data_IF_515887940990
#
_entry.id   IF_515887940990
#
_cell.length_a   1.000
_cell.length_b   1.000
_cell.length_c   1.000
_cell.angle_alpha   90.00
_cell.angle_beta   90.00
_cell.angle_gamma   90.00
#
_symmetry.space_group_name_H-M   'P 1'
#
loop_
_entity.id
_entity.type
_entity.pdbx_description
1 polymer ?
#
# COMPACT_ATOMS: atom_id res chain seq x y z
N UNK A 1 -20.24 46.65 -21.18
CA UNK A 1 -19.33 46.58 -21.72
C UNK A 1 -18.56 47.80 -21.81
N UNK A 2 -17.88 48.05 -20.81
CA UNK A 2 -17.42 49.33 -20.32
C UNK A 2 -16.15 49.64 -19.81
N UNK A 3 -15.80 48.43 -19.00
CA UNK A 3 -14.25 47.74 -18.16
C UNK A 3 -13.27 47.37 -18.86
N UNK A 4 -13.29 47.07 -20.49
CA UNK A 4 -12.49 46.70 -20.84
C UNK A 4 -11.49 47.87 -21.45
N UNK A 5 -11.89 48.98 -21.90
CA UNK A 5 -11.66 50.19 -22.25
C UNK A 5 -10.77 50.76 -21.59
N UNK A 6 -11.03 50.82 -20.17
CA UNK A 6 -10.23 51.29 -19.16
C UNK A 6 -8.64 50.55 -18.95
N UNK A 7 -8.96 49.57 -19.35
CA UNK A 7 -7.50 48.45 -18.56
C UNK A 7 -6.59 48.67 -19.58
N UNK A 8 -7.16 48.63 -21.18
CA UNK A 8 -6.03 48.86 -22.09
C UNK A 8 -5.30 49.97 -21.91
N UNK A 9 -5.56 51.40 -21.51
CA UNK A 9 -5.15 52.43 -21.42
C UNK A 9 -4.04 52.63 -20.34
N UNK A 10 -4.29 52.02 -19.33
CA UNK A 10 -3.19 51.85 -17.87
C UNK A 10 -2.25 50.77 -18.25
N UNK A 11 -2.60 50.06 -19.27
CA UNK A 11 -1.18 49.26 -19.59
C UNK A 11 -1.45 47.67 -18.62
N UNK A 12 -2.58 47.67 -18.13
CA UNK A 12 -3.17 46.27 -17.53
C UNK A 12 -3.50 45.17 -18.35
N UNK A 13 -2.83 44.14 -18.10
CA UNK A 13 -3.27 43.09 -18.94
C UNK A 13 -4.31 42.15 -18.05
N UNK A 14 -5.53 41.72 -18.18
CA UNK A 14 -6.00 40.38 -17.10
C UNK A 14 -5.15 39.56 -17.06
N UNK A 15 -4.26 39.34 -16.13
CA UNK A 15 -3.44 37.98 -15.64
C UNK A 15 -4.23 36.98 -15.38
N UNK A 16 -4.97 36.15 -16.01
CA UNK A 16 -5.92 34.82 -15.47
C UNK A 16 -5.14 34.20 -14.63
N UNK A 17 -4.62 34.05 -13.67
CA UNK A 17 -4.23 33.12 -12.43
C UNK A 17 -5.23 32.14 -11.88
N UNK A 18 -5.48 31.29 -13.08
CA UNK A 18 -5.62 30.03 -12.88
C UNK A 18 -4.39 28.91 -12.92
N UNK A 19 -4.38 28.87 -12.13
CA UNK A 19 -2.96 27.96 -12.40
C UNK A 19 -3.28 26.88 -13.62
N UNK A 20 -2.21 26.65 -14.16
CA UNK A 20 -2.20 25.45 -14.77
C UNK A 20 -2.16 23.95 -14.28
N UNK A 21 -2.98 23.23 -14.28
CA UNK A 21 -3.16 21.88 -13.42
C UNK A 21 -2.44 21.29 -13.48
N UNK A 22 -1.19 21.62 -12.56
CA UNK A 22 -0.17 20.32 -12.59
C UNK A 22 -0.57 18.96 -13.31
N UNK A 23 0.34 18.61 -14.01
CA UNK A 23 0.27 17.56 -15.48
C UNK A 23 0.40 16.42 -14.11
N UNK A 24 -0.89 15.88 -14.10
CA UNK A 24 -1.64 14.21 -13.94
C UNK A 24 -0.18 13.36 -14.27
N UNK A 25 -0.05 13.34 -12.90
CA UNK A 25 1.58 12.53 -13.17
C UNK A 25 0.81 10.90 -12.78
N UNK A 26 0.50 9.88 -13.50
CA UNK A 26 0.09 8.84 -13.24
C UNK A 26 1.01 8.07 -11.69
N UNK A 27 0.21 7.62 -10.92
CA UNK A 27 1.44 6.91 -9.76
C UNK A 27 1.35 5.51 -10.10
N UNK A 28 3.52 5.96 -10.14
CA UNK A 28 4.14 4.29 -10.88
C UNK A 28 3.79 3.48 -9.60
N UNK A 29 3.51 2.56 -10.03
CA UNK A 29 3.89 1.27 -8.89
C UNK A 29 5.02 1.20 -8.22
N UNK A 30 4.51 1.30 -7.13
CA UNK A 30 5.81 1.53 -5.72
C UNK A 30 6.02 0.31 -5.02
N UNK A 31 6.93 -0.19 -4.53
CA UNK A 31 7.28 -1.55 -3.89
C UNK A 31 8.13 -0.78 -2.46
N UNK A 32 7.56 -1.46 -1.57
CA UNK A 32 7.41 -1.29 -0.08
C UNK A 32 8.08 -2.73 0.67
N UNK A 33 9.15 -2.50 1.47
CA UNK A 33 9.37 -3.93 2.02
C UNK A 33 9.35 -3.48 3.37
N UNK A 34 8.49 -4.62 4.45
CA UNK A 34 8.63 -4.63 5.98
C UNK A 34 9.09 -5.82 6.35
N UNK A 35 9.58 -5.92 7.77
CA UNK A 35 10.08 -6.44 8.71
C UNK A 35 9.40 -6.93 9.62
N UNK A 36 8.57 -8.07 9.64
CA UNK A 36 7.87 -8.97 10.91
C UNK A 36 8.75 -9.83 11.58
N UNK A 37 9.01 -9.49 12.77
CA UNK A 37 9.33 -10.25 13.96
C UNK A 37 8.42 -10.76 15.09
N UNK A 38 9.08 -12.40 14.70
CA UNK A 38 7.82 -12.91 16.08
C UNK A 38 8.23 -12.95 17.64
N UNK A 39 8.49 -12.02 18.34
CA UNK A 39 9.21 -11.86 19.66
C UNK A 39 8.33 -12.21 20.74
N UNK A 40 7.65 -13.28 20.40
CA UNK A 40 6.65 -13.39 21.08
C UNK A 40 6.57 -14.73 22.35
N UNK A 41 7.76 -15.56 22.08
CA UNK A 41 7.76 -16.81 22.70
C UNK A 41 7.47 -18.01 21.80
N UNK A 42 5.98 -17.86 21.29
CA UNK A 42 5.28 -18.63 20.49
C UNK A 42 5.64 -18.38 19.34
N UNK A 43 4.93 -19.71 18.73
CA UNK A 43 4.79 -19.76 16.87
C UNK A 43 3.32 -18.35 16.66
N UNK A 44 3.82 -17.81 15.28
CA UNK A 44 2.54 -16.84 15.07
C UNK A 44 2.04 -17.08 13.98
N UNK A 45 1.23 -17.37 13.68
CA UNK A 45 0.37 -17.32 12.29
C UNK A 45 0.11 -15.89 11.44
N UNK A 46 0.47 -15.66 10.28
CA UNK A 46 0.37 -14.50 9.88
C UNK A 46 -0.53 -14.75 8.54
N UNK A 47 -1.47 -14.17 8.70
CA UNK A 47 -2.59 -13.84 7.26
C UNK A 47 -2.34 -12.90 6.32
N UNK A 48 -2.46 -12.96 4.93
CA UNK A 48 -2.47 -12.49 3.82
C UNK A 48 -3.71 -12.35 3.41
N UNK A 49 -4.06 -11.11 2.98
CA UNK A 49 -5.62 -10.74 2.55
C UNK A 49 -5.39 -9.58 1.41
N UNK A 50 -6.31 -10.29 0.53
CA UNK A 50 -7.22 -10.71 0.03
C UNK A 50 -6.71 -12.12 -0.28
N UNK A 51 -5.37 -13.00 -0.11
CA UNK A 51 -5.47 -14.18 -1.12
C UNK A 51 -5.63 -15.02 -0.03
N UNK A 52 -5.47 -14.86 0.80
CA UNK A 52 -6.21 -16.42 1.73
C UNK A 52 -4.94 -17.08 2.26
N UNK A 53 -3.42 -16.61 2.38
CA UNK A 53 -2.27 -17.23 2.37
C UNK A 53 -2.07 -17.39 3.88
N UNK A 54 -1.16 -18.42 4.35
CA UNK A 54 -1.32 -18.39 5.50
C UNK A 54 0.60 -19.01 6.05
N UNK A 55 0.82 -18.11 6.26
CA UNK A 55 2.50 -18.48 7.19
C UNK A 55 2.71 -18.30 8.40
N UNK A 56 3.63 -19.74 9.03
CA UNK A 56 3.62 -19.95 10.67
C UNK A 56 5.61 -19.46 10.99
N UNK A 57 5.31 -18.31 11.24
CA UNK A 57 6.54 -17.60 11.63
C UNK A 57 6.96 -18.25 13.29
N UNK A 58 7.94 -18.37 13.67
CA UNK A 58 8.13 -19.73 14.70
C UNK A 58 8.82 -18.74 15.77
N UNK A 59 8.57 -18.77 16.98
CA UNK A 59 9.54 -17.78 18.15
C UNK A 59 10.96 -17.45 17.85
N UNK A 60 11.42 -16.10 17.63
CA UNK A 60 12.30 -15.63 17.34
C UNK A 60 12.61 -15.53 15.56
N UNK A 61 11.66 -15.66 14.65
CA UNK A 61 12.43 -15.78 13.53
C UNK A 61 11.68 -14.48 12.86
N UNK A 62 12.07 -14.21 11.58
CA UNK A 62 11.48 -12.96 11.16
C UNK A 62 11.09 -13.55 9.80
N UNK A 63 9.87 -12.38 9.63
CA UNK A 63 9.84 -12.94 7.62
C UNK A 63 9.72 -11.23 6.90
N UNK A 64 9.78 -10.95 5.43
CA UNK A 64 9.69 -9.79 5.28
C UNK A 64 8.94 -10.04 4.06
N UNK A 65 8.08 -8.92 4.65
CA UNK A 65 7.07 -8.66 3.58
C UNK A 65 6.95 -7.84 2.63
N UNK A 66 6.78 -8.00 1.32
CA UNK A 66 7.06 -7.18 -0.03
C UNK A 66 5.96 -6.66 -0.45
N UNK A 67 5.51 -5.32 -0.56
CA UNK A 67 4.17 -4.63 -0.65
C UNK A 67 4.33 -4.08 -1.87
N UNK A 68 3.89 -4.35 -2.85
CA UNK A 68 3.36 -3.77 -4.43
C UNK A 68 2.63 -3.35 -4.79
N UNK A 69 2.36 -1.97 -5.17
CA UNK A 69 0.72 -1.04 -5.66
C UNK A 69 0.97 0.52 -5.60
N UNK A 70 0.02 0.81 -6.01
CA UNK A 70 -0.08 2.56 -5.69
C UNK A 70 0.77 2.89 -4.67
N UNK A 71 1.15 4.14 -4.50
CA UNK A 71 2.25 4.49 -3.12
C UNK A 71 1.14 4.95 -2.14
N UNK A 72 -0.18 4.98 -2.27
CA UNK A 72 -1.55 5.67 -1.65
C UNK A 72 -2.08 4.70 -0.80
N UNK A 73 -1.67 3.25 -1.21
CA UNK A 73 -1.98 2.40 -0.65
C UNK A 73 -2.36 1.94 0.76
N UNK A 74 -3.23 1.77 1.68
CA UNK A 74 -2.84 1.85 2.80
C UNK A 74 -2.59 0.30 3.69
N UNK A 75 -2.06 -0.22 4.22
CA UNK A 75 -2.38 -1.74 4.63
C UNK A 75 -3.01 -1.76 5.97
N UNK A 76 -3.35 -2.62 6.05
CA UNK A 76 -4.30 -3.00 7.57
C UNK A 76 -3.39 -4.01 8.23
N UNK A 77 -3.26 -3.51 9.62
CA UNK A 77 -2.46 -4.94 10.72
C UNK A 77 -3.39 -5.14 11.80
N UNK A 78 -3.75 -6.03 11.47
CA UNK A 78 -4.44 -6.57 12.86
C UNK A 78 -3.72 -7.96 13.79
N UNK A 79 -3.40 -7.74 15.34
CA UNK A 79 -2.95 -8.51 16.21
C UNK A 79 -3.79 -9.20 16.47
N UNK A 80 -4.05 -10.60 16.30
CA UNK A 80 -4.84 -11.58 17.51
C UNK A 80 -4.19 -12.38 18.37
N UNK A 81 -4.81 -13.05 18.78
CA UNK A 81 -4.44 -14.56 20.07
C UNK A 81 -3.47 -14.87 19.07
N UNK A 82 -2.07 -15.19 18.83
CA UNK A 82 -1.02 -15.68 18.58
C UNK A 82 -1.38 -15.59 16.79
N UNK A 83 -2.26 -14.94 16.31
CA UNK A 83 -2.40 -14.46 14.73
C UNK A 83 -1.92 -12.91 14.41
N UNK A 84 -1.39 -12.78 13.09
CA UNK A 84 -1.00 -11.34 12.58
C UNK A 84 -2.16 -11.59 11.34
N UNK A 85 -3.15 -10.86 11.03
CA UNK A 85 -3.79 -10.61 9.91
C UNK A 85 -3.02 -8.94 9.22
N UNK A 86 -2.38 -9.23 8.07
CA UNK A 86 -1.87 -8.13 7.08
C UNK A 86 -2.94 -7.74 6.16
N UNK A 87 -3.80 -7.01 5.75
CA UNK A 87 -4.40 -6.54 4.76
C UNK A 87 -4.30 -5.72 4.12
N UNK A 88 -4.22 -5.87 2.56
CA UNK A 88 -3.96 -5.01 1.64
C UNK A 88 -5.30 -4.78 1.09
N UNK A 89 -5.76 -2.92 1.05
CA UNK A 89 -6.65 -2.59 0.49
C UNK A 89 -6.98 -2.74 -1.12
N UNK A 90 -5.95 -3.21 -1.64
CA UNK A 90 -5.43 -3.15 -3.31
C UNK A 90 -5.98 -4.23 -3.72
N UNK A 91 -7.15 -4.48 -3.63
CA UNK A 91 -7.56 -6.15 -3.87
C UNK A 91 -7.54 -6.79 -5.55
N UNK A 92 -7.63 -5.34 -6.41
CA UNK A 92 -7.30 -5.67 -7.94
C UNK A 92 -5.81 -5.20 -8.16
N UNK A 93 -4.92 -4.15 -7.50
CA UNK A 93 -3.71 -3.54 -7.90
C UNK A 93 -2.46 -3.39 -6.85
N UNK A 94 -2.65 -4.35 -6.18
CA UNK A 94 -1.72 -4.61 -5.17
C UNK A 94 -0.87 -6.18 -4.81
N UNK A 95 0.38 -6.22 -4.51
CA UNK A 95 0.57 -7.77 -4.17
C UNK A 95 1.30 -7.64 -2.65
N UNK A 96 0.44 -8.86 -2.02
CA UNK A 96 1.43 -9.01 -0.71
C UNK A 96 2.65 -10.57 -1.05
N UNK A 97 3.77 -10.31 -0.98
CA UNK A 97 4.57 -11.33 -0.75
C UNK A 97 4.91 -11.46 0.53
N UNK A 98 5.36 -12.47 0.88
CA UNK A 98 6.28 -12.84 2.43
C UNK A 98 7.31 -13.67 2.04
N UNK A 99 8.90 -13.15 1.97
CA UNK A 99 9.93 -13.94 2.74
C UNK A 99 10.25 -14.20 3.49
N UNK A 100 10.95 -15.39 3.73
CA UNK A 100 11.33 -16.05 4.67
C UNK A 100 13.00 -16.83 4.40
N UNK A 101 13.62 -16.16 4.95
CA UNK A 101 15.16 -17.17 5.24
C UNK A 101 15.72 -16.55 3.46
N UNK A 102 15.15 -15.34 2.60
CA UNK A 102 15.54 -14.87 1.04
C UNK A 102 14.55 -16.21 0.25
N UNK A 103 13.35 -16.75 1.07
CA UNK A 103 12.83 -17.57 -0.18
C UNK A 103 11.26 -17.26 0.13
N UNK A 104 10.72 -16.99 -1.06
CA UNK A 104 9.71 -16.41 -1.49
C UNK A 104 8.23 -17.61 -0.82
N UNK A 105 7.61 -17.54 0.00
CA UNK A 105 6.77 -18.13 0.68
C UNK A 105 5.64 -18.25 -0.14
N UNK A 106 5.46 -19.47 -0.47
CA UNK A 106 4.25 -19.88 -1.26
C UNK A 106 2.75 -19.82 -0.81
N UNK A 107 1.75 -19.19 -0.72
CA UNK A 107 0.59 -18.91 -0.31
C UNK A 107 0.18 -20.50 0.06
N UNK A 108 0.14 -20.98 1.37
CA UNK A 108 -0.96 -22.09 1.76
C UNK A 108 -2.39 -21.80 1.72
N UNK A 109 -3.14 -22.05 0.37
CA UNK A 109 -4.63 -22.15 0.48
C UNK A 109 -5.47 -23.15 1.69
N UNK A 110 -5.94 -22.07 2.47
CA UNK A 110 -7.00 -22.41 3.34
C UNK A 110 -7.58 -23.29 2.78
N UNK A 111 -7.81 -24.14 2.31
CA UNK A 111 -9.35 -25.00 1.56
C UNK A 111 -10.45 -24.42 2.98
N UNK A 112 -11.16 -23.23 2.86
CA UNK A 112 -12.44 -22.84 4.14
C UNK A 112 -13.57 -23.58 3.84
N UNK A 113 -13.14 -24.57 3.67
CA UNK A 113 -14.66 -25.68 2.90
C UNK A 113 -14.96 -26.03 4.42
N UNK A 114 -15.08 -25.90 5.73
CA UNK A 114 -15.63 -26.80 6.57
C UNK A 114 -16.89 -26.20 7.08
#
# INVERSE_FOLDING_TARGET
MMIERWMKAMGWRRVSDEPEPAPYVEPRETSRTYRIANTSGRALAVFLEPWGAVYRLNAGEYAELLVEGPPDHPLDWEFGEGTLVIASHAADEGMLTLWHEGEQMHPVSVDTRR
#
